data_IF_756057095685
#
_entry.id   IF_756057095685
#
_cell.length_a   1.000
_cell.length_b   1.000
_cell.length_c   1.000
_cell.angle_alpha   90.00
_cell.angle_beta   90.00
_cell.angle_gamma   90.00
#
_symmetry.space_group_name_H-M   'P 1'
#
loop_
_entity.id
_entity.type
_entity.pdbx_description
1 polymer ?
#
# COMPACT_ATOMS: atom_id res chain seq x y z
N UNK A 1 19.81 4.95 9.34
CA UNK A 1 18.92 4.82 8.64
C UNK A 1 18.58 6.30 7.87
N UNK A 2 18.94 5.80 6.41
CA UNK A 2 18.72 6.65 4.91
C UNK A 2 17.02 7.18 5.17
N UNK A 3 16.78 9.09 4.93
CA UNK A 3 15.35 9.61 5.16
C UNK A 3 15.14 9.20 3.69
N UNK A 4 13.59 8.80 3.74
CA UNK A 4 13.05 8.42 2.35
C UNK A 4 12.28 9.68 2.14
N UNK A 5 12.55 9.86 0.96
CA UNK A 5 11.25 11.50 0.35
C UNK A 5 10.24 10.37 0.13
N UNK A 6 9.23 10.59 0.12
CA UNK A 6 7.52 9.67 0.71
C UNK A 6 7.40 10.61 -0.88
N UNK A 7 7.60 11.12 -1.69
CA UNK A 7 7.64 12.14 -2.67
C UNK A 7 7.82 12.31 -3.99
N UNK A 8 9.42 11.73 -3.47
CA UNK A 8 10.13 11.35 -4.90
C UNK A 8 10.96 10.23 -5.46
N UNK A 9 10.98 9.21 -3.94
CA UNK A 9 11.39 8.08 -4.30
C UNK A 9 10.49 7.17 -4.19
N UNK A 10 9.13 7.31 -4.03
CA UNK A 10 8.26 5.80 -4.07
C UNK A 10 6.98 6.25 -5.32
N UNK A 11 6.87 4.93 -5.87
CA UNK A 11 5.78 5.36 -7.04
C UNK A 11 4.38 4.23 -6.73
N UNK A 12 3.13 4.61 -6.72
CA UNK A 12 2.14 4.12 -6.52
C UNK A 12 1.61 3.40 -7.53
N UNK A 13 1.58 1.72 -7.31
CA UNK A 13 0.28 0.72 -7.82
C UNK A 13 -0.94 1.04 -7.23
N UNK A 14 -2.00 1.55 -8.13
CA UNK A 14 -3.00 1.96 -7.99
C UNK A 14 -3.58 2.87 -7.63
N UNK A 15 -2.73 4.24 -8.30
CA UNK A 15 -3.34 5.48 -6.95
C UNK A 15 -4.09 5.52 -6.64
N UNK A 16 -4.54 5.88 -5.31
CA UNK A 16 -5.22 6.10 -4.73
C UNK A 16 -6.22 8.02 -5.53
N UNK A 17 -7.61 8.07 -5.29
CA UNK A 17 -8.29 9.13 -5.81
C UNK A 17 -7.94 10.04 -5.32
N UNK A 18 -7.71 10.06 -4.05
CA UNK A 18 -6.68 11.67 -3.18
C UNK A 18 -5.78 11.24 -2.57
N UNK A 19 -4.81 11.25 -2.00
CA UNK A 19 -3.88 11.44 -1.72
C UNK A 19 -2.70 12.83 -1.55
N UNK A 20 -2.43 13.11 -0.43
CA UNK A 20 -1.49 13.98 -0.08
C UNK A 20 -0.17 13.95 0.74
N UNK A 21 1.28 14.24 0.05
CA UNK A 21 2.76 14.21 0.43
C UNK A 21 2.81 15.36 2.03
N UNK A 22 3.36 15.17 3.01
CA UNK A 22 3.65 16.32 4.04
C UNK A 22 4.97 16.06 4.82
N UNK A 23 5.87 16.29 4.47
CA UNK A 23 6.92 15.27 4.93
C UNK A 23 7.19 13.91 4.92
N UNK A 24 7.48 13.32 6.28
CA UNK A 24 7.57 11.90 6.06
C UNK A 24 6.23 11.08 6.30
N UNK A 25 5.27 12.14 5.96
CA UNK A 25 3.96 11.33 6.04
C UNK A 25 3.02 11.35 4.45
N UNK A 26 1.99 10.42 4.65
CA UNK A 26 1.37 10.47 3.23
C UNK A 26 0.07 10.05 3.60
N UNK A 27 -0.64 10.97 3.64
CA UNK A 27 -2.43 10.77 3.81
C UNK A 27 -3.12 10.33 2.65
N UNK A 28 -4.19 9.05 2.41
CA UNK A 28 -4.70 8.28 1.74
C UNK A 28 -6.35 8.42 1.80
N UNK A 29 -6.68 8.56 0.83
CA UNK A 29 -8.02 8.07 0.75
C UNK A 29 -8.52 7.05 0.00
N UNK A 30 -8.75 5.93 0.28
CA UNK A 30 -8.89 5.07 -0.70
C UNK A 30 -10.10 5.15 -1.48
N UNK A 31 -10.35 4.18 -2.63
CA UNK A 31 -10.89 4.24 -3.93
C UNK A 31 -12.39 2.87 -3.32
N UNK A 32 -13.31 2.91 -3.94
CA UNK A 32 -14.65 1.95 -3.76
C UNK A 32 -13.70 1.00 -4.29
N UNK A 33 -14.30 -0.75 -3.55
CA UNK A 33 -13.76 -1.50 -4.41
C UNK A 33 -12.41 -2.00 -4.47
N UNK A 34 -11.60 -1.56 -3.74
CA UNK A 34 -10.34 -2.06 -3.83
C UNK A 34 -9.38 -3.02 -2.66
N UNK A 35 -9.12 -3.98 -3.39
CA UNK A 35 -8.71 -4.82 -2.80
C UNK A 35 -7.47 -5.59 -3.04
N UNK A 36 -6.35 -6.27 -2.01
CA UNK A 36 -5.52 -7.58 -3.00
C UNK A 36 -6.12 -8.75 -2.02
N UNK A 37 -6.51 -9.38 -3.01
CA UNK A 37 -6.94 -11.24 -2.73
C UNK A 37 -6.42 -12.07 -3.98
N UNK A 38 -6.28 -13.41 -3.75
CA UNK A 38 -5.78 -14.02 -4.49
C UNK A 38 -6.26 -15.23 -4.43
N UNK A 39 -7.65 -15.78 -4.99
CA UNK A 39 -8.37 -16.96 -5.58
C UNK A 39 -8.75 -18.01 -3.74
N UNK A 40 -7.76 -18.00 -2.84
CA UNK A 40 -7.80 -18.86 -1.73
C UNK A 40 -9.76 -18.54 -1.55
N UNK A 41 -10.61 -19.53 -1.06
CA UNK A 41 -11.92 -19.62 -0.61
C UNK A 41 -12.86 -19.05 -1.69
N UNK A 42 -12.30 -17.88 -2.09
CA UNK A 42 -13.65 -17.16 -2.61
C UNK A 42 -13.64 -17.43 -4.55
N UNK A 43 -12.58 -17.77 -5.03
CA UNK A 43 -12.59 -18.27 -6.25
C UNK A 43 -12.13 -16.78 -7.30
N UNK A 44 -11.85 -15.40 -6.52
CA UNK A 44 -11.92 -14.19 -7.28
C UNK A 44 -10.34 -14.08 -7.06
N UNK A 45 -9.99 -12.82 -7.91
CA UNK A 45 -8.70 -12.55 -7.63
C UNK A 45 -8.79 -10.61 -7.79
N UNK A 46 -8.54 -10.02 -7.15
CA UNK A 46 -8.17 -8.66 -6.79
C UNK A 46 -6.88 -7.97 -6.56
N UNK A 47 -6.16 -7.26 -7.46
CA UNK A 47 -4.78 -6.68 -7.45
C UNK A 47 -5.26 -4.71 -7.88
N UNK A 48 -6.13 -4.61 -7.15
CA UNK A 48 -6.43 -2.65 -7.30
C UNK A 48 -6.63 -2.42 -6.38
N UNK A 49 -5.56 -2.97 -4.74
CA UNK A 49 -5.94 -2.07 -3.66
C UNK A 49 -4.50 -1.00 -3.91
N UNK A 50 -4.70 0.19 -2.70
CA UNK A 50 -3.45 1.10 -3.19
C UNK A 50 -2.11 0.44 -2.50
N UNK A 51 -0.82 0.74 -3.19
CA UNK A 51 0.52 0.78 -2.63
C UNK A 51 1.32 1.62 -3.55
N UNK A 52 1.61 2.33 -2.51
CA UNK A 52 2.94 3.07 -2.37
C UNK A 52 4.46 1.82 -2.23
N UNK A 53 4.88 2.37 -2.91
CA UNK A 53 6.40 1.64 -3.26
C UNK A 53 7.91 2.35 -3.97
N UNK A 54 8.53 1.43 -3.29
CA UNK A 54 10.12 1.18 -4.17
C UNK A 54 10.78 0.25 -4.07
N UNK A 55 11.41 -0.22 -5.07
CA UNK A 55 11.87 -1.30 -5.28
C UNK A 55 13.15 -1.30 -4.16
N UNK A 56 13.39 -2.63 -3.51
CA UNK A 56 14.55 -2.61 -2.82
C UNK A 56 15.51 -3.74 -2.59
N UNK A 57 16.97 -4.18 -2.55
CA UNK A 57 17.89 -5.29 -2.88
C UNK A 57 18.19 -5.84 -1.56
N UNK A 58 18.31 -6.91 -1.31
CA UNK A 58 19.26 -7.64 -0.40
C UNK A 58 18.55 -7.32 0.76
N UNK A 59 18.94 -7.40 2.27
CA UNK A 59 18.52 -7.02 3.56
C UNK A 59 17.73 -6.18 3.35
N UNK A 60 16.97 -6.02 4.41
CA UNK A 60 16.00 -4.82 4.47
C UNK A 60 15.16 -5.29 6.00
N UNK A 61 15.19 -3.75 6.64
CA UNK A 61 13.90 -3.18 7.57
C UNK A 61 13.11 -2.35 7.09
N UNK A 62 11.41 -2.39 7.30
CA UNK A 62 10.48 -1.81 7.32
C UNK A 62 9.82 -1.09 8.66
N UNK A 63 9.58 -0.10 8.80
CA UNK A 63 8.76 0.19 10.18
C UNK A 63 7.97 1.74 9.20
N UNK A 64 6.43 1.07 9.84
CA UNK A 64 5.51 2.32 9.57
C UNK A 64 4.31 2.25 10.49
N UNK A 65 4.39 4.21 11.31
CA UNK A 65 3.07 3.83 11.77
C UNK A 65 1.59 3.92 10.74
N UNK A 66 0.76 3.23 11.13
CA UNK A 66 -0.47 3.70 10.22
C UNK A 66 -1.51 3.86 11.35
N UNK A 67 -1.90 5.36 11.06
CA UNK A 67 -3.37 5.73 11.62
C UNK A 67 -4.49 5.37 10.71
N UNK A 68 -5.45 5.27 10.66
CA UNK A 68 -6.90 4.95 9.75
C UNK A 68 -7.80 4.81 10.91
N UNK A 69 -9.01 5.63 10.23
CA UNK A 69 -10.08 5.98 10.70
C UNK A 69 -11.12 4.68 10.22
N UNK A 70 -11.07 3.42 10.82
CA UNK A 70 -11.85 2.12 9.92
C UNK A 70 -13.08 2.02 10.51
N UNK A 71 -14.25 1.96 9.75
CA UNK A 71 -15.24 2.33 10.21
C UNK A 71 -16.56 1.28 8.97
N UNK A 72 -15.93 0.77 8.17
CA UNK A 72 -16.74 -0.33 7.70
C UNK A 72 -16.01 -1.90 7.38
N UNK A 73 -16.57 -2.90 7.50
CA UNK A 73 -16.40 -4.68 7.22
C UNK A 73 -14.97 -3.97 6.11
N UNK A 74 -13.93 -4.77 5.94
CA UNK A 74 -12.92 -5.28 5.30
C UNK A 74 -11.93 -3.84 5.16
N UNK A 75 -11.98 -2.65 5.58
CA UNK A 75 -11.31 -1.71 5.81
C UNK A 75 -9.87 -1.75 5.87
N UNK A 76 -8.70 -1.68 5.18
CA UNK A 76 -7.46 -2.32 4.64
C UNK A 76 -6.39 -1.03 5.25
N UNK A 77 -5.75 -1.02 5.74
CA UNK A 77 -4.35 -0.77 5.78
C UNK A 77 -3.01 -0.83 6.48
N UNK A 78 -2.04 -0.97 5.76
CA UNK A 78 -0.90 -2.02 6.48
C UNK A 78 0.69 -1.35 5.82
N UNK A 79 1.61 -2.36 5.79
CA UNK A 79 2.71 -2.60 5.22
C UNK A 79 2.40 -3.90 4.10
N UNK A 80 2.95 -3.47 2.71
CA UNK A 80 2.83 -4.71 2.05
C UNK A 80 4.37 -4.83 1.21
N UNK A 81 5.06 -6.08 1.22
CA UNK A 81 5.84 -6.64 0.29
C UNK A 81 5.45 -7.12 -0.79
N UNK A 82 5.84 -6.63 -1.93
CA UNK A 82 5.70 -7.33 -3.20
C UNK A 82 6.48 -7.49 -3.84
N UNK A 83 6.41 -9.20 -4.60
CA UNK A 83 7.47 -9.48 -5.51
C UNK A 83 7.15 -9.33 -7.14
N UNK A 84 5.52 -9.58 -7.15
CA UNK A 84 4.50 -9.26 -8.28
C UNK A 84 3.10 -9.60 -8.16
N UNK A 85 2.42 -9.25 -8.98
CA UNK A 85 0.97 -9.68 -8.75
C UNK A 85 0.32 -11.10 -8.69
N UNK A 86 1.29 -12.04 -7.80
CA UNK A 86 0.88 -13.55 -7.82
C UNK A 86 1.74 -13.87 -6.30
N UNK A 87 2.85 -12.65 -6.27
CA UNK A 87 3.28 -13.03 -4.36
C UNK A 87 3.79 -11.48 -4.38
N UNK A 88 3.41 -11.38 -2.60
CA UNK A 88 3.33 -10.29 -2.39
C UNK A 88 3.11 -11.13 -0.41
#
# INVERSE_FOLDING_TARGET
>A
MSTVDWNADLTWLNPPPHHSFAGSTVQVRTGKETDFWRETFYGFRRDNGHFLHRPVAGDFSAEVTVKGDYRVLYDQAGLMLRLSETHW
#
